data_IF_178397541083
#
_entry.id   IF_178397541083
#
_cell.length_a   1.000
_cell.length_b   1.000
_cell.length_c   1.000
_cell.angle_alpha   90.00
_cell.angle_beta   90.00
_cell.angle_gamma   90.00
#
_symmetry.space_group_name_H-M   'P 1'
#
loop_
_entity.id
_entity.type
_entity.pdbx_description
1 polymer ?
#
# COMPACT_ATOMS: atom_id res chain seq x y z
N UNK A 1 -2.30 -4.40 11.79
CA UNK A 1 -1.29 -4.35 11.52
C UNK A 1 -0.13 -2.73 10.96
N UNK A 2 0.85 -2.18 11.20
CA UNK A 2 1.40 -0.82 11.04
C UNK A 2 2.82 -0.92 11.10
N UNK A 3 3.56 -0.39 10.02
CA UNK A 3 4.58 -0.06 10.23
C UNK A 3 5.50 0.95 9.37
N UNK A 4 6.65 1.20 9.26
CA UNK A 4 6.99 2.30 8.21
C UNK A 4 8.53 1.80 7.63
N UNK A 5 8.28 2.55 6.42
CA UNK A 5 9.12 2.21 5.35
C UNK A 5 10.60 3.54 5.60
N UNK A 6 11.71 3.48 6.36
CA UNK A 6 12.73 4.26 6.50
C UNK A 6 12.67 4.88 5.55
N UNK A 7 13.22 4.30 4.16
CA UNK A 7 13.46 5.16 2.90
C UNK A 7 12.35 6.04 2.17
N UNK A 8 11.37 5.50 1.94
CA UNK A 8 10.34 6.51 1.62
C UNK A 8 9.75 7.45 2.63
N UNK A 9 9.86 7.08 3.97
CA UNK A 9 9.14 7.63 5.11
C UNK A 9 7.33 7.45 5.07
N UNK A 10 7.17 6.35 4.54
CA UNK A 10 5.69 5.73 3.71
C UNK A 10 5.65 4.89 5.46
N UNK A 11 4.13 5.26 5.91
CA UNK A 11 3.04 4.36 6.81
C UNK A 11 2.42 3.24 6.07
N UNK A 12 2.58 2.10 5.99
CA UNK A 12 1.73 0.94 5.65
C UNK A 12 0.87 0.38 6.94
N UNK A 13 -0.50 0.24 6.34
CA UNK A 13 -1.41 -0.26 7.29
C UNK A 13 -2.10 -1.81 6.81
N UNK A 14 -2.03 -2.54 7.40
CA UNK A 14 -3.04 -3.87 7.00
C UNK A 14 -3.88 -4.07 8.62
N UNK A 15 -5.27 -3.27 8.02
CA UNK A 15 -6.58 -4.19 8.69
C UNK A 15 -7.45 -4.92 8.36
N UNK A 16 -7.57 -5.61 9.62
CA UNK A 16 -8.41 -7.00 9.25
C UNK A 16 -9.82 -6.74 10.67
N UNK A 17 -10.78 -6.76 9.89
CA UNK A 17 -12.06 -6.79 10.38
C UNK A 17 -12.82 -8.17 9.82
N UNK A 18 -13.33 -9.12 11.27
CA UNK A 18 -14.15 -9.81 11.28
C UNK A 18 -15.34 -9.71 10.45
N UNK A 19 -16.19 -10.66 9.51
CA UNK A 19 -17.46 -10.58 9.29
C UNK A 19 -18.05 -11.54 9.33
N UNK A 20 -19.73 -11.91 9.48
CA UNK A 20 -20.56 -12.87 9.88
C UNK A 20 -19.58 -14.34 8.80
N UNK A 21 -19.29 -14.04 7.34
CA UNK A 21 -18.56 -14.85 6.46
C UNK A 21 -17.31 -15.28 5.91
N UNK A 22 -16.52 -14.34 6.83
CA UNK A 22 -15.18 -14.14 6.90
C UNK A 22 -14.52 -12.91 7.45
N UNK A 23 -13.63 -12.24 6.96
CA UNK A 23 -12.62 -11.29 6.92
C UNK A 23 -12.10 -10.51 6.21
N UNK A 24 -12.33 -8.79 6.13
CA UNK A 24 -12.19 -7.89 5.55
C UNK A 24 -10.87 -7.65 5.58
N UNK A 25 -10.12 -7.57 4.66
CA UNK A 25 -8.44 -7.19 4.58
C UNK A 25 -8.10 -5.65 3.94
N UNK A 26 -7.97 -4.51 4.61
CA UNK A 26 -7.42 -3.51 4.00
C UNK A 26 -6.41 -3.17 4.40
N UNK A 27 -5.56 -2.58 2.78
CA UNK A 27 -4.43 -2.20 3.23
C UNK A 27 -3.92 -1.02 2.92
N UNK A 28 -3.73 0.26 3.32
CA UNK A 28 -3.48 1.52 3.17
C UNK A 28 -1.91 1.46 3.15
N UNK A 29 -1.40 2.93 2.40
CA UNK A 29 -0.17 3.63 2.50
C UNK A 29 -0.32 5.18 2.68
N UNK A 30 0.13 5.38 3.78
CA UNK A 30 -0.17 7.31 4.16
C UNK A 30 1.60 7.31 3.91
N UNK A 31 1.80 8.51 3.37
CA UNK A 31 2.63 8.98 3.02
C UNK A 31 2.48 10.33 4.26
N UNK A 32 3.95 10.57 4.90
CA UNK A 32 4.19 11.53 5.47
C UNK A 32 3.86 13.28 5.19
N UNK A 33 2.64 14.20 5.27
CA UNK A 33 2.43 15.42 4.58
C UNK A 33 3.89 16.27 4.43
N UNK A 34 4.47 16.61 3.18
CA UNK A 34 5.58 17.38 2.65
C UNK A 34 6.78 17.63 3.40
N UNK A 35 7.85 16.29 3.54
CA UNK A 35 9.03 16.71 3.50
C UNK A 35 9.92 16.68 2.18
N UNK A 36 10.31 17.61 1.60
CA UNK A 36 11.43 18.43 0.74
C UNK A 36 11.79 17.18 0.14
N UNK A 37 12.78 16.23 0.59
CA UNK A 37 13.01 14.65 0.24
C UNK A 37 11.75 14.29 -1.25
N UNK A 38 10.67 14.03 -0.89
CA UNK A 38 10.05 13.35 -2.14
C UNK A 38 9.66 14.15 -3.67
N UNK A 39 10.38 15.07 -3.64
CA UNK A 39 10.35 16.12 -4.62
C UNK A 39 11.42 16.12 -5.65
N UNK A 40 12.67 15.53 -5.02
CA UNK A 40 13.83 15.05 -5.34
C UNK A 40 13.79 13.55 -6.59
N UNK A 41 12.93 12.62 -6.42
CA UNK A 41 12.22 11.70 -7.17
C UNK A 41 10.99 11.73 -8.08
N UNK A 42 10.70 13.39 -8.14
CA UNK A 42 9.92 13.81 -9.12
C UNK A 42 9.91 13.44 -10.78
N UNK A 43 11.33 13.49 -11.54
CA UNK A 43 11.46 14.14 -12.58
C UNK A 43 11.98 12.49 -13.14
N UNK A 44 12.52 11.53 -12.78
CA UNK A 44 13.10 10.18 -12.89
C UNK A 44 11.88 9.15 -13.32
N UNK A 45 10.66 9.10 -12.90
CA UNK A 45 10.00 8.25 -12.81
C UNK A 45 8.37 8.46 -13.93
N UNK A 46 8.56 9.30 -14.59
CA UNK A 46 6.85 9.63 -14.75
C UNK A 46 5.72 10.45 -14.16
N UNK A 47 6.19 11.11 -12.88
CA UNK A 47 5.55 11.93 -12.55
C UNK A 47 5.06 11.58 -11.06
N UNK A 48 4.80 11.96 -10.39
CA UNK A 48 4.25 11.40 -9.22
C UNK A 48 2.83 10.57 -9.16
N UNK A 49 1.84 11.03 -9.78
CA UNK A 49 0.41 10.51 -10.53
C UNK A 49 0.26 8.89 -10.79
N UNK A 50 1.27 8.84 -11.44
CA UNK A 50 1.84 7.85 -12.73
C UNK A 50 2.20 6.52 -11.52
N UNK A 51 2.76 7.06 -10.57
CA UNK A 51 3.69 6.01 -9.72
C UNK A 51 2.80 6.01 -8.85
N UNK A 52 1.73 6.44 -8.11
CA UNK A 52 0.94 5.98 -7.43
C UNK A 52 -0.28 5.43 -7.49
N UNK A 53 -0.79 5.39 -9.01
CA UNK A 53 -1.66 4.19 -10.29
C UNK A 53 -0.88 3.01 -9.98
N UNK A 54 0.37 2.75 -9.95
CA UNK A 54 0.99 1.34 -10.13
C UNK A 54 1.19 0.83 -8.68
N UNK A 55 1.10 2.05 -7.65
CA UNK A 55 1.66 1.19 -6.26
C UNK A 55 0.13 0.86 -5.98
N UNK A 56 -1.22 1.43 -6.24
CA UNK A 56 -2.23 1.05 -5.82
C UNK A 56 -2.44 -0.61 -6.98
N UNK A 57 -2.46 -0.72 -8.07
CA UNK A 57 -2.53 -1.59 -8.72
C UNK A 57 -1.34 -2.83 -8.30
N UNK A 58 -0.53 -2.76 -7.36
CA UNK A 58 0.53 -3.73 -6.71
C UNK A 58 -0.11 -3.67 -5.83
N UNK A 59 -0.42 -2.84 -4.73
CA UNK A 59 -1.41 -3.23 -3.62
C UNK A 59 -2.40 -4.06 -3.75
N UNK A 60 -3.31 -4.06 -5.11
CA UNK A 60 -4.59 -4.35 -5.23
C UNK A 60 -4.11 -6.24 -5.92
N UNK A 61 -2.84 -6.40 -6.21
CA UNK A 61 -2.74 -7.60 -6.35
C UNK A 61 -1.75 -8.36 -5.44
N UNK A 62 -1.53 -7.77 -4.71
CA UNK A 62 -1.25 -8.26 -2.89
C UNK A 62 -1.94 -8.74 -2.36
N UNK A 63 -3.59 -7.51 -2.05
CA UNK A 63 -4.42 -8.45 -1.21
C UNK A 63 -4.86 -9.62 -2.58
N UNK A 64 -5.35 -9.99 -3.66
CA UNK A 64 -5.66 -10.95 -4.37
C UNK A 64 -5.28 -11.96 -3.86
N UNK A 65 -3.64 -12.44 -3.82
CA UNK A 65 -2.86 -13.16 -3.73
C UNK A 65 -2.99 -13.47 -2.14
N UNK A 66 -3.21 -12.43 -1.49
CA UNK A 66 -3.60 -12.75 0.34
C UNK A 66 -4.73 -13.64 -0.07
N UNK A 67 -5.83 -13.22 -0.60
CA UNK A 67 -7.21 -13.86 -0.57
C UNK A 67 -6.80 -14.93 -1.32
N UNK A 68 -6.77 -15.57 -2.44
CA UNK A 68 -6.45 -16.80 -2.96
C UNK A 68 -5.67 -17.61 -2.06
N UNK A 69 -4.58 -17.14 -1.09
CA UNK A 69 -3.52 -18.38 -0.73
C UNK A 69 -4.62 -18.63 0.80
N UNK A 70 -5.34 -17.80 1.08
CA UNK A 70 -6.34 -18.12 2.67
C UNK A 70 -7.27 -18.90 2.20
N UNK A 71 -8.31 -18.70 0.67
CA UNK A 71 -9.48 -19.36 0.55
C UNK A 71 -8.74 -20.71 -0.30
N UNK A 72 -7.64 -20.94 -0.69
CA UNK A 72 -6.74 -22.16 -1.36
C UNK A 72 -6.88 -23.35 0.01
N UNK A 73 -6.80 -22.64 1.36
CA UNK A 73 -6.53 -23.41 2.77
C UNK A 73 -5.53 -24.47 2.60
#
# INVERSE_FOLDING_TARGET
MAWRTRESGATWTYELLGTADGTTLTARRDLPRFTIGTTVLGPVIGGAAGHDDELAAGLRTTLERIRETVEAG
#
